data_IF_333490003703
#
_entry.id   IF_333490003703
#
_cell.length_a   1.000
_cell.length_b   1.000
_cell.length_c   1.000
_cell.angle_alpha   90.00
_cell.angle_beta   90.00
_cell.angle_gamma   90.00
#
_symmetry.space_group_name_H-M   'P 1'
#
loop_
_entity.id
_entity.type
_entity.pdbx_description
1 polymer ?
#
# COMPACT_ATOMS: atom_id res chain seq x y z
N UNK A 1 3.07 -2.05 23.21
CA UNK A 1 1.91 -1.30 22.10
C UNK A 1 2.49 -1.78 21.35
N UNK A 2 1.59 -1.97 20.18
CA UNK A 2 1.06 -2.50 18.99
C UNK A 2 1.79 -1.82 18.01
N UNK A 3 2.66 -2.66 17.12
CA UNK A 3 3.34 -2.14 16.12
C UNK A 3 3.37 -2.28 14.56
N UNK A 4 3.26 -1.59 13.64
CA UNK A 4 2.96 -1.87 12.41
C UNK A 4 4.52 -1.95 11.58
N UNK A 5 4.73 -2.59 10.13
CA UNK A 5 5.56 -2.39 9.31
C UNK A 5 4.83 -1.97 8.09
N UNK A 6 4.83 -0.69 7.26
CA UNK A 6 4.57 -0.94 5.89
C UNK A 6 6.20 -0.70 5.34
N UNK A 7 5.83 -1.75 4.24
CA UNK A 7 6.75 -2.16 3.37
C UNK A 7 6.60 -1.73 1.86
N UNK A 8 7.61 -0.99 1.01
CA UNK A 8 7.01 -0.02 0.24
C UNK A 8 8.03 1.01 -0.70
N UNK A 9 7.13 1.35 -1.80
CA UNK A 9 8.04 2.64 -2.03
C UNK A 9 7.41 3.92 -1.99
N UNK A 10 8.10 5.16 -1.68
CA UNK A 10 7.82 6.34 -1.77
C UNK A 10 8.30 6.68 -2.76
N UNK A 11 7.43 7.91 -3.56
CA UNK A 11 8.37 8.41 -4.81
C UNK A 11 8.46 10.20 -4.79
N UNK A 12 9.01 11.00 -5.57
CA UNK A 12 9.02 12.28 -5.49
C UNK A 12 7.42 12.37 -6.54
N UNK A 13 6.29 13.54 -6.19
CA UNK A 13 5.22 13.44 -7.02
C UNK A 13 5.52 15.46 -7.46
N UNK A 14 5.68 15.71 -8.55
CA UNK A 14 5.34 16.59 -9.05
C UNK A 14 4.07 16.91 -9.71
N UNK A 15 3.39 17.76 -9.26
CA UNK A 15 2.19 18.34 -9.46
C UNK A 15 1.92 19.22 -10.29
N UNK A 16 1.39 19.65 -11.56
CA UNK A 16 1.08 20.64 -12.25
C UNK A 16 0.08 21.56 -11.70
N UNK A 17 0.58 23.12 -10.94
CA UNK A 17 -0.11 24.15 -10.55
C UNK A 17 -1.74 24.33 -11.72
N UNK A 18 -2.27 24.46 -10.65
CA UNK A 18 -3.89 25.36 -10.88
C UNK A 18 -3.37 25.91 -12.32
N UNK A 19 -4.00 26.42 -13.61
CA UNK A 19 -4.01 27.24 -14.57
C UNK A 19 -2.70 26.80 -15.10
N UNK A 20 -1.69 25.91 -14.99
CA UNK A 20 -0.67 25.65 -15.74
C UNK A 20 -0.42 25.54 -17.25
N UNK A 21 0.09 26.93 -17.43
CA UNK A 21 0.61 26.34 -19.16
C UNK A 21 1.70 25.40 -19.42
N UNK A 22 1.98 24.84 -20.89
CA UNK A 22 3.21 24.56 -21.22
C UNK A 22 4.26 25.33 -20.70
N UNK A 23 5.23 24.51 -19.66
CA UNK A 23 6.83 24.98 -18.73
C UNK A 23 6.18 25.71 -18.16
N UNK A 24 5.20 25.63 -17.36
CA UNK A 24 4.27 26.07 -15.99
C UNK A 24 4.93 25.66 -15.01
N UNK A 25 4.53 26.13 -13.64
CA UNK A 25 5.42 25.47 -12.50
C UNK A 25 4.36 24.59 -11.91
N UNK A 26 5.48 23.68 -11.05
CA UNK A 26 5.12 22.20 -10.81
C UNK A 26 5.07 22.43 -9.04
N UNK A 27 4.22 22.09 -7.97
CA UNK A 27 4.58 21.88 -6.81
C UNK A 27 5.16 20.42 -6.82
N UNK A 28 6.11 20.09 -5.57
CA UNK A 28 6.87 19.37 -5.43
C UNK A 28 6.50 18.34 -4.19
N UNK A 29 5.60 17.62 -3.84
CA UNK A 29 5.67 16.75 -2.61
C UNK A 29 6.01 15.20 -3.11
N UNK A 30 5.83 14.46 -2.16
CA UNK A 30 6.17 13.12 -2.49
C UNK A 30 5.44 12.26 -1.87
N UNK A 31 4.68 10.77 -2.29
CA UNK A 31 3.98 9.64 -1.99
C UNK A 31 4.16 8.75 -2.75
N UNK A 32 3.34 7.48 -1.97
CA UNK A 32 3.07 6.06 -2.35
C UNK A 32 2.11 5.55 -1.68
N UNK A 33 1.01 4.71 -1.86
CA UNK A 33 0.55 4.15 -1.25
C UNK A 33 0.37 3.80 -0.25
N UNK A 34 1.46 2.56 -0.16
CA UNK A 34 2.22 2.28 1.49
C UNK A 34 2.69 3.37 2.77
N UNK A 35 2.88 4.39 2.35
CA UNK A 35 3.57 5.62 2.78
C UNK A 35 2.25 6.34 3.25
N UNK A 36 1.36 6.47 2.49
CA UNK A 36 0.03 6.85 2.50
C UNK A 36 -0.59 6.62 3.70
N UNK A 37 -0.33 5.26 3.73
CA UNK A 37 -1.47 4.52 4.74
C UNK A 37 -0.33 4.27 6.19
N UNK A 38 0.64 4.42 5.92
CA UNK A 38 1.73 4.63 7.14
C UNK A 38 1.68 5.60 7.77
N UNK A 39 1.37 6.95 7.19
CA UNK A 39 1.29 8.88 7.43
C UNK A 39 -0.52 8.61 8.40
N UNK A 40 -1.60 8.23 7.37
CA UNK A 40 -2.69 7.87 8.21
C UNK A 40 -2.70 6.68 9.10
N UNK A 41 -1.62 5.85 9.45
CA UNK A 41 -1.37 4.95 10.55
C UNK A 41 -0.96 5.68 12.14
N UNK A 42 0.06 6.31 11.20
CA UNK A 42 0.50 7.12 12.49
C UNK A 42 -0.32 8.34 13.15
N UNK A 43 -0.87 9.13 12.23
CA UNK A 43 -2.17 10.04 12.90
C UNK A 43 -3.55 8.91 13.87
N UNK A 44 -3.32 8.04 13.71
CA UNK A 44 -4.38 7.63 14.38
C UNK A 44 -3.74 6.74 15.54
N UNK A 45 -2.45 7.03 15.92
CA UNK A 45 -1.83 6.68 16.63
C UNK A 45 -0.67 5.51 17.04
N UNK A 46 -0.83 4.64 15.66
CA UNK A 46 -0.04 3.25 15.83
C UNK A 46 1.22 3.50 15.57
N UNK A 47 1.91 3.39 16.12
CA UNK A 47 3.53 2.93 16.25
C UNK A 47 3.94 2.20 14.42
N UNK A 48 4.09 2.87 13.85
CA UNK A 48 4.66 2.25 12.30
C UNK A 48 5.97 2.65 12.12
N UNK A 49 6.74 1.47 11.25
CA UNK A 49 8.11 1.34 10.83
C UNK A 49 7.76 1.64 9.58
N UNK A 50 8.24 2.67 8.50
CA UNK A 50 8.76 2.46 7.10
C UNK A 50 9.85 1.51 6.80
N UNK A 51 9.66 0.79 5.57
CA UNK A 51 10.40 0.05 5.28
C UNK A 51 10.69 0.31 3.74
N UNK A 52 11.67 0.44 3.24
CA UNK A 52 12.42 0.95 1.62
C UNK A 52 13.28 1.01 1.50
N UNK A 53 13.78 1.35 0.69
CA UNK A 53 15.15 2.10 0.02
C UNK A 53 15.32 3.63 -0.26
N UNK A 54 16.41 4.47 -0.21
CA UNK A 54 16.19 5.65 -0.86
C UNK A 54 17.67 5.45 -0.90
N UNK A 55 17.79 6.93 -1.89
CA UNK A 55 19.11 7.54 -2.30
C UNK A 55 20.09 8.12 -1.28
N UNK A 56 21.27 8.85 -1.60
CA UNK A 56 22.14 9.05 -0.49
C UNK A 56 21.91 10.63 -0.66
N UNK A 57 21.41 11.35 -1.52
CA UNK A 57 20.94 12.51 -2.00
C UNK A 57 20.04 13.40 -1.25
N UNK A 58 20.18 14.59 -1.51
CA UNK A 58 19.02 15.83 -0.38
C UNK A 58 17.29 15.54 -0.51
N UNK A 59 17.20 15.38 -1.57
CA UNK A 59 16.02 14.69 -1.67
C UNK A 59 15.51 13.63 -1.02
N UNK A 60 16.12 12.36 -0.57
CA UNK A 60 15.72 11.57 -0.02
C UNK A 60 15.62 11.68 1.27
N UNK A 61 17.04 12.60 1.63
CA UNK A 61 17.01 13.68 3.61
C UNK A 61 15.99 13.67 3.35
N UNK A 62 15.03 14.75 2.96
CA UNK A 62 13.52 15.71 3.09
C UNK A 62 12.75 14.64 3.12
N UNK A 63 12.79 13.53 2.32
CA UNK A 63 11.47 12.71 2.72
C UNK A 63 11.71 11.89 4.05
N UNK A 64 12.76 11.37 4.37
CA UNK A 64 13.50 10.53 5.93
C UNK A 64 12.63 11.78 7.18
N UNK A 65 13.08 12.90 6.57
CA UNK A 65 12.87 14.15 7.79
C UNK A 65 11.35 14.03 7.83
N UNK A 66 10.65 14.67 6.57
CA UNK A 66 9.36 14.66 6.62
C UNK A 66 8.69 13.36 7.17
N UNK A 67 8.88 12.12 7.24
CA UNK A 67 8.18 11.17 7.81
C UNK A 67 8.20 10.95 8.97
N UNK A 68 9.62 11.07 9.48
CA UNK A 68 9.54 11.23 11.37
C UNK A 68 9.03 12.44 11.50
N UNK A 69 8.63 13.78 11.53
CA UNK A 69 8.21 14.65 11.58
C UNK A 69 6.58 13.97 11.86
N UNK A 70 6.38 12.94 11.01
CA UNK A 70 4.54 12.51 11.04
C UNK A 70 4.59 11.48 12.09
N UNK A 71 5.80 11.56 12.80
CA UNK A 71 5.97 9.69 13.26
C UNK A 71 6.49 8.76 13.29
N UNK A 72 6.69 9.16 12.01
CA UNK A 72 6.94 7.31 11.25
C UNK A 72 8.33 6.83 11.70
N UNK A 73 8.31 5.58 11.81
CA UNK A 73 9.98 5.16 12.82
C UNK A 73 10.94 4.73 10.87
N UNK A 74 11.81 5.45 11.02
CA UNK A 74 13.06 5.30 10.03
C UNK A 74 13.80 4.79 9.81
N UNK A 75 14.30 3.78 10.65
CA UNK A 75 15.16 3.11 11.37
C UNK A 75 15.69 1.48 9.77
N UNK A 76 14.92 0.99 9.28
CA UNK A 76 14.56 -0.16 8.21
C UNK A 76 14.49 0.44 6.75
N UNK A 77 14.79 2.35 7.00
CA UNK A 77 14.84 3.06 5.56
C UNK A 77 16.22 2.66 4.91
N UNK A 78 16.95 1.69 4.25
CA UNK A 78 18.04 1.67 3.51
C UNK A 78 18.50 2.94 2.70
N UNK A 79 19.93 3.32 2.64
CA UNK A 79 20.61 4.25 2.02
C UNK A 79 21.41 3.58 0.83
N UNK A 80 20.82 3.86 -0.58
CA UNK A 80 21.83 3.54 -1.67
C UNK A 80 22.88 4.84 -2.16
N UNK A 81 24.15 4.28 -1.95
CA UNK A 81 24.98 5.27 -2.67
C UNK A 81 24.68 5.36 -4.22
N UNK A 82 24.89 6.81 -4.86
CA UNK A 82 24.29 7.63 -5.77
C UNK A 82 22.71 6.67 -7.04
N UNK A 83 21.92 6.25 -5.84
CA UNK A 83 20.61 6.12 -6.05
C UNK A 83 19.59 7.16 -5.81
N UNK A 84 17.93 7.08 -6.78
CA UNK A 84 17.91 8.78 -6.07
C UNK A 84 15.97 7.67 -5.81
N UNK A 85 15.25 8.18 -5.00
CA UNK A 85 13.76 8.22 -5.18
C UNK A 85 13.29 7.81 -6.97
N UNK A 86 12.02 7.13 -6.82
CA UNK A 86 11.41 7.38 -8.01
C UNK A 86 10.40 9.02 -8.20
N UNK A 87 10.36 9.34 -9.17
CA UNK A 87 9.49 10.18 -9.53
C UNK A 87 8.23 10.09 -10.39
N UNK A 88 6.78 10.70 -9.95
CA UNK A 88 6.31 10.45 -11.18
C UNK A 88 5.48 12.47 -11.34
N UNK A 89 4.83 12.37 -11.93
CA UNK A 89 4.92 13.75 -12.91
C UNK A 89 3.78 13.48 -13.04
N UNK A 90 2.74 14.44 -12.54
CA UNK A 90 0.76 14.75 -12.40
C UNK A 90 0.61 15.68 -13.38
N UNK A 91 -0.39 15.85 -14.91
CA UNK A 91 -0.35 16.59 -15.30
C UNK A 91 -1.92 16.40 -15.75
N UNK A 92 -2.99 17.67 -15.28
CA UNK A 92 -4.17 17.71 -15.54
C UNK A 92 -4.73 18.47 -16.85
N UNK A 93 -5.29 17.95 -17.45
CA UNK A 93 -5.90 18.63 -18.58
C UNK A 93 -6.71 19.09 -18.30
N UNK A 94 -7.40 20.25 -19.74
CA UNK A 94 -8.19 21.23 -19.74
C UNK A 94 -9.59 20.80 -18.95
N UNK A 95 -10.23 19.55 -18.95
CA UNK A 95 -11.06 18.83 -18.56
C UNK A 95 -11.32 18.29 -16.93
N UNK A 96 -9.76 18.24 -16.14
CA UNK A 96 -9.35 17.99 -14.95
C UNK A 96 -9.52 16.58 -15.04
N UNK A 97 -8.68 15.92 -16.22
CA UNK A 97 -8.39 14.16 -16.12
C UNK A 97 -6.65 14.39 -16.03
N UNK A 98 -6.56 13.53 -14.91
CA UNK A 98 -4.80 13.46 -14.96
C UNK A 98 -4.08 12.49 -15.51
N UNK A 99 -3.04 12.91 -15.62
CA UNK A 99 -2.06 11.62 -16.52
C UNK A 99 -0.93 11.96 -16.03
N UNK A 100 -1.00 10.28 -15.51
CA UNK A 100 0.42 10.05 -14.46
C UNK A 100 1.81 9.63 -15.26
N UNK A 101 3.28 10.57 -15.31
CA UNK A 101 4.16 10.08 -16.09
C UNK A 101 4.86 9.33 -14.62
N UNK A 102 5.59 8.28 -15.01
CA UNK A 102 6.62 7.62 -14.27
C UNK A 102 8.41 7.91 -14.26
N UNK A 103 8.92 7.58 -13.80
CA UNK A 103 10.60 7.45 -13.93
C UNK A 103 11.13 6.70 -12.51
N UNK A 104 11.03 5.63 -12.64
CA UNK A 104 10.58 4.57 -11.34
C UNK A 104 11.99 3.31 -11.39
N UNK A 105 12.12 3.25 -12.83
CA UNK A 105 12.85 1.76 -13.08
C UNK A 105 14.31 2.12 -12.56
N UNK A 106 14.67 2.91 -12.08
CA UNK A 106 16.23 2.79 -11.85
C UNK A 106 16.13 3.15 -9.84
N UNK A 107 14.92 3.52 -9.63
CA UNK A 107 14.59 3.67 -8.24
C UNK A 107 15.36 2.67 -6.99
N UNK A 108 15.27 3.54 -5.71
CA UNK A 108 16.34 2.76 -5.06
C UNK A 108 15.50 1.75 -4.27
N UNK A 109 13.89 1.67 -4.26
CA UNK A 109 12.94 0.55 -3.65
C UNK A 109 13.14 -0.39 -4.05
N UNK A 110 13.72 -0.66 -5.27
CA UNK A 110 13.45 -1.83 -6.43
C UNK A 110 14.61 -2.50 -5.85
N UNK A 111 15.84 -2.34 -5.41
CA UNK A 111 17.08 -3.02 -4.60
C UNK A 111 17.12 -3.45 -3.48
N UNK A 112 15.80 -2.93 -2.84
CA UNK A 112 15.25 -3.46 -0.96
C UNK A 112 15.81 -4.58 -0.83
N UNK A 113 15.40 -5.63 -1.68
CA UNK A 113 15.91 -6.92 -1.83
C UNK A 113 17.01 -7.70 -1.65
N UNK A 114 17.98 -6.77 -2.58
CA UNK A 114 19.54 -6.99 -2.30
C UNK A 114 20.25 -6.50 -1.67
N UNK A 115 19.93 -5.61 -0.95
CA UNK A 115 21.31 -4.88 -0.07
C UNK A 115 21.74 -6.01 1.26
N UNK A 116 22.90 -5.56 1.39
CA UNK A 116 23.44 -6.38 2.87
C UNK A 116 22.76 -6.12 3.51
N UNK A 117 22.35 -5.54 4.33
CA UNK A 117 21.41 -5.34 5.57
C UNK A 117 19.74 -6.21 5.28
N UNK A 118 19.45 -6.44 4.04
CA UNK A 118 18.64 -7.06 3.95
C UNK A 118 18.06 -8.01 4.75
N UNK A 119 18.33 -9.13 5.20
CA UNK A 119 18.28 -10.11 5.67
C UNK A 119 17.92 -9.81 6.94
N UNK A 120 18.49 -8.32 8.14
CA UNK A 120 18.17 -8.12 8.94
C UNK A 120 16.79 -7.30 9.09
N UNK A 121 16.54 -6.64 7.89
CA UNK A 121 15.77 -6.33 7.87
C UNK A 121 14.58 -7.13 7.72
N UNK A 122 14.55 -8.44 6.90
CA UNK A 122 13.29 -9.43 6.93
C UNK A 122 13.46 -10.12 8.43
N UNK A 123 14.46 -10.30 8.88
CA UNK A 123 14.45 -11.04 10.54
C UNK A 123 13.40 -9.92 11.46
N UNK A 124 13.82 -9.08 10.93
CA UNK A 124 12.77 -7.65 12.33
C UNK A 124 11.03 -8.10 11.97
N UNK A 125 10.45 -8.49 10.82
CA UNK A 125 9.33 -8.35 10.31
C UNK A 125 8.92 -9.54 11.62
N UNK A 126 9.07 -10.26 12.30
CA UNK A 126 8.45 -10.91 13.38
C UNK A 126 8.90 -10.47 14.50
N UNK A 127 8.90 -9.00 14.90
CA UNK A 127 8.95 -8.05 15.40
C UNK A 127 7.78 -7.34 16.11
N UNK A 128 6.90 -7.09 14.25
CA UNK A 128 5.78 -6.53 14.17
C UNK A 128 4.14 -7.27 14.50
N UNK A 129 3.16 -6.43 15.22
CA UNK A 129 2.24 -7.08 15.09
C UNK A 129 1.36 -7.33 13.84
N UNK A 130 1.74 -6.14 12.98
CA UNK A 130 1.13 -6.42 11.75
C UNK A 130 2.62 -5.73 10.67
N UNK A 131 2.75 -6.62 9.61
CA UNK A 131 3.55 -5.95 8.33
C UNK A 131 2.37 -5.68 6.97
N UNK A 132 2.57 -4.82 6.44
CA UNK A 132 1.40 -4.09 5.36
C UNK A 132 2.37 -3.86 4.14
N UNK A 133 1.90 -4.13 3.27
CA UNK A 133 2.68 -3.88 1.55
C UNK A 133 1.04 -4.14 0.96
N UNK A 134 1.81 -3.58 -0.53
CA UNK A 134 0.28 -3.70 -1.66
C UNK A 134 1.03 -4.80 -2.63
N UNK A 135 0.16 -4.56 -3.75
CA UNK A 135 0.62 -5.71 -5.20
C UNK A 135 1.46 -4.41 -5.55
N UNK A 136 1.63 -3.26 -5.80
CA UNK A 136 2.53 -2.19 -6.00
C UNK A 136 4.33 -2.24 -5.60
N UNK A 137 4.33 -2.96 -4.16
CA UNK A 137 5.59 -3.39 -3.74
C UNK A 137 5.67 -4.30 -4.32
N UNK A 138 4.64 -5.49 -4.62
CA UNK A 138 5.31 -7.01 -5.29
C UNK A 138 5.68 -6.89 -6.77
N UNK A 139 5.19 -5.81 -7.42
CA UNK A 139 5.51 -5.42 -8.49
C UNK A 139 6.78 -4.96 -9.05
N UNK A 140 7.32 -3.76 -8.15
CA UNK A 140 8.35 -3.35 -8.18
C UNK A 140 9.42 -3.81 -7.77
N UNK A 141 9.55 -5.27 -7.44
CA UNK A 141 10.58 -6.07 -6.61
C UNK A 141 10.83 -7.08 -7.55
N UNK A 142 11.94 -7.69 -8.04
CA UNK A 142 12.32 -8.72 -8.90
C UNK A 142 11.89 -10.07 -8.29
N UNK A 143 11.78 -11.28 -9.43
CA UNK A 143 11.19 -12.16 -8.83
C UNK A 143 11.78 -13.26 -7.42
N UNK A 144 13.43 -12.82 -7.65
CA UNK A 144 13.87 -13.69 -6.42
C UNK A 144 13.73 -12.69 -5.14
N UNK A 145 13.87 -10.97 -5.05
CA UNK A 145 13.11 -10.26 -4.24
C UNK A 145 11.70 -10.77 -3.50
N UNK A 146 10.83 -10.74 -4.63
CA UNK A 146 9.46 -11.03 -4.29
C UNK A 146 9.36 -12.39 -3.29
N UNK A 147 10.16 -13.80 -3.92
CA UNK A 147 10.26 -14.76 -3.10
C UNK A 147 10.63 -14.89 -1.57
N UNK A 148 12.20 -14.12 -1.76
CA UNK A 148 12.75 -13.50 -0.34
C UNK A 148 11.50 -13.16 0.76
N UNK A 149 11.07 -11.71 0.43
CA UNK A 149 10.00 -11.29 1.13
C UNK A 149 8.65 -11.99 1.19
N UNK A 150 8.25 -12.85 0.58
CA UNK A 150 7.48 -13.62 0.48
C UNK A 150 7.23 -15.03 1.93
N UNK A 151 8.93 -15.54 1.90
CA UNK A 151 9.16 -16.50 2.47
C UNK A 151 9.57 -15.82 4.09
N UNK A 152 9.85 -14.26 4.26
CA UNK A 152 10.12 -13.89 5.49
C UNK A 152 8.79 -13.70 5.88
N UNK A 153 8.02 -13.24 5.23
CA UNK A 153 6.71 -12.84 5.91
C UNK A 153 5.62 -14.32 6.55
N UNK A 154 5.91 -15.26 5.71
CA UNK A 154 5.40 -16.86 6.01
C UNK A 154 6.44 -17.10 7.36
N UNK A 155 7.92 -16.55 7.45
CA UNK A 155 8.19 -17.12 8.82
C UNK A 155 8.06 -16.38 9.77
N UNK A 156 7.65 -15.26 9.67
CA UNK A 156 6.91 -13.70 10.69
C UNK A 156 5.58 -13.83 11.29
N UNK A 157 4.87 -14.78 10.12
CA UNK A 157 3.48 -15.22 10.29
C UNK A 157 3.88 -16.39 11.22
N UNK A 158 4.68 -17.57 11.12
CA UNK A 158 4.67 -18.06 12.20
C UNK A 158 4.94 -18.06 13.91
N UNK A 159 5.70 -16.78 13.81
CA UNK A 159 5.94 -16.11 14.94
C UNK A 159 4.40 -15.17 15.68
N UNK A 160 4.06 -14.83 15.25
CA UNK A 160 2.58 -14.58 15.43
C UNK A 160 2.72 -12.89 14.86
N UNK A 161 3.07 -12.80 13.73
CA UNK A 161 2.63 -11.40 12.70
C UNK A 161 2.19 -11.62 12.08
N UNK A 162 0.93 -10.98 11.81
CA UNK A 162 -0.11 -10.83 11.39
C UNK A 162 0.47 -9.85 9.61
N UNK A 163 0.28 -10.62 8.47
CA UNK A 163 0.06 -10.14 7.12
C UNK A 163 -1.23 -9.76 6.56
N UNK A 164 -0.69 -8.11 6.31
CA UNK A 164 -1.63 -7.46 5.82
C UNK A 164 -1.50 -7.40 4.01
N UNK A 165 -2.62 -7.52 3.41
CA UNK A 165 -1.91 -7.19 1.48
C UNK A 165 -2.95 -6.53 0.73
N UNK A 166 -2.61 -5.43 0.69
CA UNK A 166 -3.71 -4.62 -0.55
C UNK A 166 -3.54 -4.97 -1.49
N UNK A 167 -4.51 -5.21 -2.60
CA UNK A 167 -4.34 -5.40 -4.19
C UNK A 167 -4.37 -4.46 -4.74
N UNK A 168 -4.01 -3.29 -4.54
CA UNK A 168 -3.67 -1.80 -5.54
C UNK A 168 -3.08 -2.51 -6.60
N UNK A 169 -3.69 -2.88 -7.60
CA UNK A 169 -3.07 -3.48 -8.87
C UNK A 169 -3.07 -1.90 -9.85
N UNK A 170 -1.70 -2.05 -10.41
CA UNK A 170 -1.37 -1.30 -11.72
C UNK A 170 -0.66 -1.96 -12.58
N UNK A 171 -1.56 -2.41 -13.87
CA UNK A 171 -1.42 -3.21 -14.87
C UNK A 171 0.39 -2.83 -15.22
N UNK A 172 0.70 -1.59 -15.46
CA UNK A 172 1.73 -1.10 -15.85
C UNK A 172 3.23 -1.84 -15.24
N UNK A 173 3.22 -2.24 -14.15
CA UNK A 173 3.72 -2.64 -13.05
C UNK A 173 4.10 -4.14 -13.30
N UNK A 174 3.61 -5.01 -13.97
CA UNK A 174 3.77 -6.46 -14.35
C UNK A 174 3.95 -6.16 -16.03
N UNK A 175 5.04 -7.83 -16.05
CA UNK A 175 5.22 -8.45 -17.23
C UNK A 175 3.87 -8.53 -18.07
N UNK A 176 3.12 -9.20 -17.54
CA UNK A 176 1.68 -9.65 -18.02
C UNK A 176 0.75 -9.98 -17.06
N UNK A 177 -0.23 -10.35 -17.09
CA UNK A 177 -1.51 -10.65 -16.00
C UNK A 177 -1.49 -12.15 -15.87
N UNK A 178 -0.84 -12.70 -16.29
CA UNK A 178 -0.28 -14.17 -16.16
C UNK A 178 0.86 -14.45 -14.52
N UNK A 179 1.45 -13.52 -14.56
CA UNK A 179 2.52 -13.24 -13.86
C UNK A 179 1.68 -12.73 -12.97
N UNK A 180 1.00 -11.32 -12.59
CA UNK A 180 -0.10 -10.69 -11.60
C UNK A 180 -0.69 -11.58 -10.91
N UNK A 181 -0.99 -12.73 -11.63
CA UNK A 181 -2.22 -13.61 -10.82
C UNK A 181 -1.40 -14.54 -10.00
N UNK A 182 -0.56 -15.35 -10.43
CA UNK A 182 0.12 -16.28 -9.92
C UNK A 182 0.80 -15.15 -8.68
N UNK A 183 1.29 -14.08 -8.39
CA UNK A 183 1.87 -13.34 -7.37
C UNK A 183 0.76 -13.24 -6.53
N UNK A 184 -0.52 -12.65 -6.92
CA UNK A 184 -1.90 -12.21 -5.92
C UNK A 184 -2.13 -13.66 -5.60
N UNK A 185 -2.06 -14.69 -6.31
CA UNK A 185 -2.55 -16.01 -5.61
C UNK A 185 -1.27 -16.31 -4.38
N UNK A 186 -0.34 -16.25 -4.58
CA UNK A 186 0.69 -16.77 -3.56
C UNK A 186 0.20 -15.51 -2.23
N UNK A 187 0.00 -14.05 -2.58
CA UNK A 187 0.04 -13.23 -1.81
C UNK A 187 -1.45 -13.44 -0.79
N UNK A 188 -2.49 -14.05 -1.30
CA UNK A 188 -3.32 -14.42 -0.53
C UNK A 188 -3.59 -15.57 0.30
N UNK A 189 -2.56 -16.33 -0.31
CA UNK A 189 -2.49 -17.96 0.50
C UNK A 189 -1.69 -17.60 1.86
N UNK A 190 -0.88 -16.25 1.69
CA UNK A 190 0.10 -16.00 2.76
C UNK A 190 -0.47 -15.11 3.94
N UNK A 191 -1.48 -14.59 3.34
CA UNK A 191 -2.01 -13.26 3.92
C UNK A 191 -2.99 -13.39 5.31
N UNK A 192 -2.90 -12.59 6.39
CA UNK A 192 -3.98 -12.94 6.97
C UNK A 192 -5.25 -12.30 7.00
N UNK A 193 -5.05 -10.84 6.22
CA UNK A 193 -5.92 -9.83 6.01
C UNK A 193 -5.75 -9.10 4.46
N UNK A 194 -6.83 -9.40 3.52
CA UNK A 194 -6.64 -9.00 2.25
C UNK A 194 -7.48 -7.88 1.94
N UNK A 195 -7.13 -6.70 1.82
CA UNK A 195 -7.88 -5.09 1.52
C UNK A 195 -8.15 -5.26 -0.01
N UNK A 196 -8.88 -6.07 -0.59
CA UNK A 196 -8.85 -5.87 -2.03
C UNK A 196 -9.95 -4.70 -2.28
N UNK A 197 -10.09 -4.65 -3.69
CA UNK A 197 -11.06 -3.68 -4.67
C UNK A 197 -11.69 -4.37 -6.10
N UNK A 198 -13.15 -4.21 -6.14
CA UNK A 198 -13.29 -4.78 -7.41
C UNK A 198 -12.96 -4.23 -8.27
N UNK A 199 -12.45 -2.72 -8.41
CA UNK A 199 -11.44 -2.02 -9.53
C UNK A 199 -9.90 -2.72 -10.22
N UNK A 200 -9.09 -3.09 -9.06
CA UNK A 200 -8.22 -3.52 -9.01
C UNK A 200 -8.39 -5.10 -9.45
N UNK A 201 -8.67 -5.74 -8.85
CA UNK A 201 -9.12 -7.05 -9.59
C UNK A 201 -10.14 -7.41 -10.97
N UNK A 202 -10.86 -6.86 -11.62
CA UNK A 202 -11.63 -6.87 -12.64
C UNK A 202 -10.42 -6.91 -13.42
N UNK A 203 -9.32 -6.37 -13.60
CA UNK A 203 -8.64 -6.98 -14.99
C UNK A 203 -8.03 -8.01 -15.01
N UNK A 204 -7.96 -8.34 -13.53
CA UNK A 204 -6.83 -9.91 -13.24
C UNK A 204 -7.95 -11.01 -13.76
N UNK A 205 -9.36 -10.59 -13.19
CA UNK A 205 -10.63 -11.90 -13.38
C UNK A 205 -11.91 -11.56 -14.01
N UNK A 206 -11.68 -10.54 -15.26
CA UNK A 206 -12.74 -10.31 -16.28
C UNK A 206 -14.18 -11.07 -16.04
N UNK A 207 -15.31 -10.30 -15.53
CA UNK A 207 -16.53 -10.89 -15.30
C UNK A 207 -16.81 -11.93 -14.36
N UNK A 208 -15.80 -11.58 -13.32
CA UNK A 208 -16.45 -12.56 -11.90
C UNK A 208 -17.10 -11.59 -11.31
N UNK A 209 -17.80 -12.35 -10.12
CA UNK A 209 -19.00 -11.65 -9.72
C UNK A 209 -18.33 -11.36 -8.40
N UNK A 210 -19.17 -10.33 -7.56
CA UNK A 210 -17.99 -10.54 -5.89
C UNK A 210 -17.78 -11.33 -5.41
N UNK A 211 -19.23 -12.75 -5.47
CA UNK A 211 -18.95 -13.80 -4.36
C UNK A 211 -18.42 -14.44 -5.37
N UNK A 212 -17.76 -14.98 -6.02
CA UNK A 212 -16.66 -15.54 -6.98
C UNK A 212 -15.18 -14.82 -6.66
N UNK A 213 -14.96 -13.97 -6.73
CA UNK A 213 -13.85 -12.99 -5.83
C UNK A 213 -13.56 -13.33 -4.75
N UNK A 214 -14.65 -13.18 -4.04
CA UNK A 214 -14.47 -13.40 -2.76
C UNK A 214 -14.33 -14.79 -2.07
N UNK A 215 -14.36 -15.91 -3.36
CA UNK A 215 -13.97 -17.51 -2.81
C UNK A 215 -13.09 -17.53 -3.55
N UNK A 216 -12.20 -16.71 -4.63
CA UNK A 216 -10.99 -16.64 -5.22
C UNK A 216 -10.00 -16.24 -3.76
N UNK A 217 -10.16 -16.11 -3.07
CA UNK A 217 -9.11 -15.17 -2.27
C UNK A 217 -8.83 -16.11 -1.18
N UNK A 218 -7.76 -16.88 -0.67
CA UNK A 218 -8.19 -17.86 0.31
C UNK A 218 -7.27 -17.07 1.72
N UNK A 219 -7.21 -16.18 1.58
CA UNK A 219 -7.27 -15.19 3.41
C UNK A 219 -8.04 -15.37 4.19
N UNK A 220 -7.90 -16.03 5.33
CA UNK A 220 -9.01 -15.82 6.56
C UNK A 220 -9.61 -14.52 6.67
N UNK A 221 -9.43 -13.19 6.29
CA UNK A 221 -10.52 -12.07 6.44
C UNK A 221 -10.07 -11.18 5.05
N UNK A 222 -10.98 -10.67 4.28
CA UNK A 222 -11.39 -10.19 3.36
C UNK A 222 -12.31 -9.34 3.61
N UNK A 223 -11.76 -7.84 2.87
CA UNK A 223 -12.59 -6.66 2.37
C UNK A 223 -12.53 -6.57 1.06
N UNK A 224 -13.69 -6.89 0.45
CA UNK A 224 -13.67 -6.34 -0.88
C UNK A 224 -14.09 -5.39 -1.10
N UNK A 225 -13.78 -3.89 -1.73
CA UNK A 225 -14.14 -2.55 -1.73
C UNK A 225 -14.51 -2.84 -2.66
N UNK A 226 -16.24 -1.92 -2.98
CA UNK A 226 -16.98 -1.78 -4.34
C UNK A 226 -16.49 -0.67 -5.12
N UNK A 227 -17.35 -0.35 -6.33
CA UNK A 227 -17.17 0.88 -7.02
C UNK A 227 -18.03 1.85 -6.40
N UNK A 228 -19.33 1.81 -5.85
CA UNK A 228 -19.95 2.22 -4.85
C UNK A 228 -19.22 2.75 -3.27
N UNK A 229 -19.76 3.27 -2.33
CA UNK A 229 -19.06 3.92 -1.17
C UNK A 229 -19.62 2.95 0.05
N UNK A 230 -19.36 1.41 -0.56
CA UNK A 230 -19.45 -0.04 0.41
C UNK A 230 -18.30 -0.83 0.34
N UNK A 231 -18.14 -1.86 1.33
CA UNK A 231 -17.73 -3.17 0.82
C UNK A 231 -18.32 -4.14 1.52
N UNK A 232 -17.82 -5.46 1.06
CA UNK A 232 -18.12 -6.90 1.43
C UNK A 232 -16.96 -7.27 2.63
N UNK A 233 -17.33 -7.43 3.92
CA UNK A 233 -16.41 -7.88 4.65
C UNK A 233 -16.35 -9.53 5.26
N UNK A 234 -15.68 -10.58 4.48
CA UNK A 234 -15.19 -12.02 5.14
C UNK A 234 -14.35 -12.08 5.51
N UNK A 235 -15.06 -13.23 6.99
CA UNK A 235 -14.54 -13.36 8.27
C UNK A 235 -14.68 -15.08 8.47
N UNK A 236 -14.36 -15.32 9.64
CA UNK A 236 -14.29 -16.48 10.15
C UNK A 236 -15.72 -16.28 11.08
N UNK A 237 -16.58 -14.85 11.42
CA UNK A 237 -18.07 -15.10 11.93
C UNK A 237 -18.59 -14.91 10.60
N UNK A 238 -18.46 -14.65 9.48
CA UNK A 238 -19.46 -14.90 8.20
C UNK A 238 -18.71 -13.89 6.67
N UNK A 239 -20.12 -13.47 6.33
CA UNK A 239 -19.78 -12.50 5.37
C UNK A 239 -20.94 -11.26 5.18
N UNK A 240 -20.30 -10.15 5.77
CA UNK A 240 -21.48 -9.02 5.91
C UNK A 240 -21.15 -7.92 4.69
N UNK A 241 -22.09 -7.25 4.16
CA UNK A 241 -22.04 -5.57 3.60
C UNK A 241 -22.06 -4.71 4.95
N UNK A 242 -20.70 -3.74 4.34
CA UNK A 242 -21.00 -2.78 5.43
C UNK A 242 -21.09 -0.97 3.97
N UNK A 243 -22.05 -0.65 4.63
CA UNK A 243 -21.94 0.55 3.72
C UNK A 243 -21.36 1.95 4.43
N UNK A 244 -20.74 2.84 3.21
CA UNK A 244 -20.54 4.44 4.06
C UNK A 244 -21.68 5.05 4.36
N UNK A 245 -21.67 5.72 5.34
CA UNK A 245 -22.71 6.57 5.45
C UNK A 245 -22.66 8.05 4.62
N UNK A 246 -23.05 8.44 3.98
CA UNK A 246 -24.09 9.63 3.73
C UNK A 246 -23.09 10.48 4.10
N UNK A 247 -22.45 11.26 3.19
CA UNK A 247 -21.13 12.36 3.28
C UNK A 247 -21.66 13.66 3.49
N UNK A 248 -21.72 14.18 4.48
CA UNK A 248 -22.12 15.50 4.93
C UNK A 248 -21.62 16.72 3.41
N UNK A 249 -20.61 16.72 2.95
CA UNK A 249 -19.94 17.72 2.42
C UNK A 249 -19.67 16.35 0.95
N UNK A 250 -19.47 17.39 -0.57
CA UNK A 250 -18.89 16.86 -1.29
C UNK A 250 -17.90 16.14 -1.35
N UNK A 251 -17.05 15.09 -2.19
CA UNK A 251 -16.01 14.79 -2.27
C UNK A 251 -14.76 15.47 -2.77
N UNK A 252 -13.97 16.42 -2.27
CA UNK A 252 -13.06 17.20 -3.14
C UNK A 252 -11.89 16.71 -3.61
N UNK A 253 -11.11 15.61 -3.19
CA UNK A 253 -10.01 14.87 -3.61
C UNK A 253 -10.66 13.47 -3.40
N UNK A 254 -9.94 12.18 -4.21
CA UNK A 254 -10.17 10.85 -3.34
C UNK A 254 -9.20 10.06 -3.65
N UNK A 255 -7.68 11.19 -3.36
CA UNK A 255 -6.38 10.64 -3.42
C UNK A 255 -6.31 10.20 -2.27
N UNK A 256 -5.47 8.62 -2.33
CA UNK A 256 -5.40 7.97 -1.16
C UNK A 256 -6.33 7.46 -0.13
N UNK A 257 -7.78 7.76 -0.91
CA UNK A 257 -9.29 7.36 -0.37
C UNK A 257 -8.79 5.56 0.13
N UNK A 258 -8.55 5.32 -0.92
CA UNK A 258 -8.05 3.16 -0.60
C UNK A 258 -6.75 3.47 0.40
N UNK A 259 -5.67 4.03 0.54
CA UNK A 259 -4.61 4.19 1.61
C UNK A 259 -5.48 4.69 2.72
N UNK A 260 -5.90 5.54 3.07
CA UNK A 260 -6.94 5.65 4.30
C UNK A 260 -7.62 4.78 4.85
N UNK A 261 -8.74 4.16 3.93
CA UNK A 261 -9.17 3.01 4.85
C UNK A 261 -8.42 2.27 4.88
N UNK A 262 -7.45 1.74 4.43
CA UNK A 262 -6.68 0.68 4.73
C UNK A 262 -5.68 0.92 6.10
N UNK A 263 -5.50 2.12 6.58
CA UNK A 263 -5.31 2.87 7.60
C UNK A 263 -6.21 2.41 8.89
N UNK A 264 -7.27 3.22 8.73
CA UNK A 264 -8.34 3.17 9.58
C UNK A 264 -8.81 1.62 10.15
N UNK A 265 -8.68 0.75 8.65
CA UNK A 265 -9.37 -0.70 9.35
C UNK A 265 -8.28 -1.18 9.85
N UNK A 266 -6.70 -1.33 9.63
CA UNK A 266 -5.66 -2.17 10.09
C UNK A 266 -5.85 -1.58 11.49
N UNK A 267 -6.06 -0.02 12.17
CA UNK A 267 -5.96 0.39 13.43
C UNK A 267 -6.71 0.25 14.39
N UNK A 268 -8.20 0.29 13.60
CA UNK A 268 -9.23 -0.21 14.31
C UNK A 268 -9.18 -1.90 14.77
N UNK A 269 -8.83 -3.00 14.00
CA UNK A 269 -8.26 -4.38 14.09
C UNK A 269 -7.27 -4.45 15.38
N UNK A 270 -6.44 -3.72 14.97
CA UNK A 270 -5.91 -3.76 16.42
C UNK A 270 -5.98 -3.29 17.58
N UNK A 271 -6.69 -2.05 17.62
CA UNK A 271 -7.81 -2.24 19.04
C UNK A 271 -9.10 -2.86 19.58
N UNK A 272 -8.47 -4.30 18.36
CA UNK A 272 -9.78 -5.59 19.05
C UNK A 272 -11.14 -5.00 18.02
N UNK A 273 -11.06 -4.26 17.55
CA UNK A 273 -12.75 -4.28 16.55
C UNK A 273 -12.69 -5.48 15.68
N UNK A 274 -13.86 -6.18 15.56
CA UNK A 274 -14.33 -6.82 15.04
C UNK A 274 -14.48 -6.27 13.00
N UNK A 275 -14.46 -7.16 12.40
CA UNK A 275 -13.99 -6.59 10.97
C UNK A 275 -14.87 -5.92 10.55
N UNK A 276 -16.56 -6.42 10.63
CA UNK A 276 -17.68 -5.16 9.98
C UNK A 276 -17.50 -3.25 10.41
N UNK A 277 -17.15 -3.73 12.05
CA UNK A 277 -16.66 -2.63 12.63
C UNK A 277 -15.36 -1.66 11.87
N UNK A 278 -14.26 -2.31 12.37
CA UNK A 278 -13.35 -1.78 11.13
C UNK A 278 -13.55 -1.09 9.74
N UNK A 279 -14.34 -2.14 9.22
CA UNK A 279 -14.70 -1.18 7.83
C UNK A 279 -15.26 -0.33 8.34
N UNK A 280 -16.38 -0.06 9.21
CA UNK A 280 -17.26 1.29 9.56
C UNK A 280 -15.49 2.13 9.77
N UNK A 281 -14.88 2.08 10.39
CA UNK A 281 -13.84 3.08 10.55
C UNK A 281 -13.43 3.44 9.50
N UNK A 282 -13.02 2.59 8.47
CA UNK A 282 -12.42 2.79 7.38
C UNK A 282 -13.23 4.02 6.63
N UNK A 283 -14.60 3.78 5.74
CA UNK A 283 -15.32 4.13 5.98
C UNK A 283 -15.68 5.62 6.07
N UNK A 284 -15.22 6.32 7.59
CA UNK A 284 -15.39 7.49 8.11
C UNK A 284 -14.01 8.19 8.14
N UNK A 285 -13.41 7.45 7.59
CA UNK A 285 -11.50 8.44 7.33
C UNK A 285 -11.11 8.56 5.81
#
# INVERSE_FOLDING_TARGET
>A
MTRVASIGECMIELRQATGGQPGGLYSRSYGGDTLNTAVYLSRLGVHIDYITALGDDGLSDEMIAGWAAEGIGTKHVARLAGKLPGLYLIQTDDKGERRFFHWRDSAAARELMDLPETDDILNSLATYDIVYLSAITLSILREDGRERLMAALKRARLLGTRFAFDTNFRARGWPDLGVARSVFSSAFDTADIVLASTEDLAPLYPGESNTALLAGISSPEVVLKLAEPACIVRSATGTTEVRAEPLIKPVVDTTAAGDSFAAAYLAARLGGAEPAEAARAGHRL
#
